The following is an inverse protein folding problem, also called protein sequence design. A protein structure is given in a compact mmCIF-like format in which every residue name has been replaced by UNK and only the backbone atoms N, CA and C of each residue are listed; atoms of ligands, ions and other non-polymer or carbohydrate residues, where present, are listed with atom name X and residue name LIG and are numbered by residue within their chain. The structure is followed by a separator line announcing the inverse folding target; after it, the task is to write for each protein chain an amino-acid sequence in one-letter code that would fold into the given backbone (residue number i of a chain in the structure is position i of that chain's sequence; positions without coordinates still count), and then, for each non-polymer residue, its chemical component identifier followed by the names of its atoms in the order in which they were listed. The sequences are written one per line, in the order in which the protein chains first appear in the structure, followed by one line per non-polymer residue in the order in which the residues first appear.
data_IF_851547858922
#
_entry.id   IF_851547858922
#
_cell.length_a   1.000
_cell.length_b   1.000
_cell.length_c   1.000
_cell.angle_alpha   90.00
_cell.angle_beta   90.00
_cell.angle_gamma   90.00
#
_symmetry.space_group_name_H-M   'P 1'
#
loop_
_entity.id
_entity.type
_entity.pdbx_description
1 polymer ?
#
# COMPACT_ATOMS: atom_id res chain seq x y z
N UNK A 1 12.73 10.15 45.55
CA UNK A 1 13.83 10.81 44.29
C UNK A 1 13.24 10.87 42.40
N UNK A 2 12.07 10.04 42.53
CA UNK A 2 11.25 10.97 41.43
C UNK A 2 10.30 11.50 42.38
N UNK A 3 10.13 12.88 41.62
CA UNK A 3 9.22 14.08 42.01
C UNK A 3 9.42 15.30 41.31
N UNK A 4 10.77 15.95 41.05
CA UNK A 4 11.03 17.16 40.84
C UNK A 4 12.09 17.38 39.42
N UNK A 5 11.65 16.87 38.76
CA UNK A 5 11.71 17.35 36.99
C UNK A 5 10.25 17.82 36.48
N UNK A 6 9.37 17.99 36.89
CA UNK A 6 8.07 18.46 36.61
C UNK A 6 7.44 19.77 36.76
N UNK A 7 8.70 20.89 36.89
CA UNK A 7 8.14 22.05 37.18
C UNK A 7 8.79 23.38 36.45
N UNK A 8 9.47 23.00 35.75
CA UNK A 8 10.43 24.18 35.30
C UNK A 8 10.29 23.85 33.66
N UNK A 9 9.31 24.18 32.58
CA UNK A 9 8.75 23.93 31.84
C UNK A 9 7.77 24.84 31.51
N UNK A 10 6.65 25.62 32.45
CA UNK A 10 5.92 26.57 31.99
C UNK A 10 6.31 27.85 31.45
N UNK A 11 6.94 27.63 30.16
CA UNK A 11 7.56 28.88 29.15
C UNK A 11 6.63 28.87 27.47
N UNK A 12 5.41 29.31 27.89
CA UNK A 12 4.84 29.99 26.65
C UNK A 12 5.17 28.96 24.92
N UNK A 13 3.69 27.84 25.90
CA UNK A 13 3.68 26.71 24.32
C UNK A 13 2.94 28.13 23.38
N UNK A 14 3.27 28.68 22.62
CA UNK A 14 2.62 29.45 20.92
C UNK A 14 1.86 28.04 20.49
N UNK A 15 0.60 27.76 20.16
CA UNK A 15 -0.23 26.67 19.42
C UNK A 15 0.59 26.39 18.31
N UNK A 16 1.10 25.69 18.29
CA UNK A 16 1.73 24.73 17.01
C UNK A 16 0.43 24.68 15.82
N UNK A 17 1.02 25.97 14.65
CA UNK A 17 -0.31 25.78 13.81
C UNK A 17 -0.38 24.54 12.81
N UNK A 18 -1.57 23.83 13.13
CA UNK A 18 -1.70 22.70 11.81
C UNK A 18 -1.91 23.41 10.91
N UNK A 19 -0.58 23.30 10.07
CA UNK A 19 -1.12 24.00 8.50
C UNK A 19 -1.95 22.53 7.81
N UNK A 20 -3.13 22.44 7.70
CA UNK A 20 -3.89 21.97 7.05
C UNK A 20 -3.78 22.57 5.53
N UNK A 21 -2.59 22.05 4.62
CA UNK A 21 -2.80 21.84 2.89
C UNK A 21 -3.87 21.98 2.47
N UNK A 22 -5.00 22.15 1.90
CA UNK A 22 -5.93 22.12 1.22
C UNK A 22 -4.98 21.92 -0.27
N UNK A 23 -4.90 20.71 -1.07
CA UNK A 23 -4.67 20.76 -1.94
C UNK A 23 -5.75 20.31 -2.91
N UNK A 24 -6.44 21.29 -3.42
CA UNK A 24 -7.18 20.47 -4.69
C UNK A 24 -6.74 21.37 -6.34
N UNK A 25 -5.85 20.29 -6.45
CA UNK A 25 -5.60 20.21 -8.23
C UNK A 25 -6.93 20.18 -8.91
N UNK A 26 -6.93 21.39 -9.91
CA UNK A 26 -8.21 21.05 -10.17
C UNK A 26 -7.34 21.02 -12.13
N UNK A 27 -6.43 20.54 -12.39
CA UNK A 27 -6.46 20.27 -13.65
C UNK A 27 -5.74 18.96 -13.91
N UNK A 28 -6.45 18.28 -14.05
CA UNK A 28 -6.59 16.83 -13.95
C UNK A 28 -7.50 15.85 -13.95
N UNK A 29 -9.00 16.16 -14.27
CA UNK A 29 -10.09 15.57 -14.44
C UNK A 29 -10.08 15.66 -16.07
N UNK A 30 -9.42 14.72 -16.97
CA UNK A 30 -9.21 14.34 -18.52
C UNK A 30 -8.97 13.09 -18.13
N UNK A 31 -10.57 12.68 -18.56
CA UNK A 31 -10.74 10.78 -18.98
C UNK A 31 -10.21 10.18 -19.66
N UNK A 32 -9.43 9.00 -19.25
CA UNK A 32 -9.36 8.19 -19.96
C UNK A 32 -9.23 7.06 -18.88
N UNK A 33 -10.10 6.02 -19.55
CA UNK A 33 -10.02 4.74 -18.83
C UNK A 33 -11.13 3.94 -18.92
N UNK A 34 -12.02 3.76 -19.84
CA UNK A 34 -13.29 3.34 -20.17
C UNK A 34 -13.23 1.73 -20.59
N UNK A 35 -12.39 1.81 -21.54
CA UNK A 35 -12.11 0.43 -21.83
C UNK A 35 -11.04 -0.17 -21.95
N UNK A 36 -9.82 -0.46 -21.11
CA UNK A 36 -9.09 -0.72 -20.38
C UNK A 36 -9.40 -1.18 -18.85
N UNK A 37 -10.49 -0.16 -17.98
CA UNK A 37 -11.10 -1.00 -16.89
C UNK A 37 -11.66 -2.48 -16.63
N UNK A 38 -12.95 -2.61 -17.77
CA UNK A 38 -13.34 -3.89 -18.15
C UNK A 38 -11.98 -5.02 -18.26
N UNK A 39 -11.18 -4.97 -19.35
CA UNK A 39 -10.02 -6.23 -19.68
C UNK A 39 -9.57 -6.16 -18.08
N UNK A 40 -8.90 -5.54 -17.23
CA UNK A 40 -8.64 -5.62 -15.69
C UNK A 40 -9.48 -6.09 -14.57
N UNK A 41 -10.81 -6.10 -14.80
CA UNK A 41 -11.57 -6.47 -14.33
C UNK A 41 -12.60 -8.06 -14.44
N UNK A 42 -12.16 -8.14 -15.84
CA UNK A 42 -12.36 -9.95 -16.19
C UNK A 42 -11.41 -10.85 -15.51
N UNK A 43 -9.79 -10.05 -16.07
CA UNK A 43 -8.68 -10.98 -15.79
C UNK A 43 -8.52 -11.19 -14.19
N UNK A 44 -8.84 -10.04 -12.99
CA UNK A 44 -9.42 -9.90 -11.82
C UNK A 44 -10.25 -11.16 -11.14
N UNK A 45 -11.31 -10.95 -11.78
CA UNK A 45 -12.66 -12.02 -11.46
C UNK A 45 -11.63 -13.59 -11.81
N UNK A 46 -11.04 -13.54 -12.89
CA UNK A 46 -10.19 -15.10 -13.01
C UNK A 46 -9.33 -15.60 -12.10
N UNK A 47 -8.47 -14.46 -12.12
CA UNK A 47 -7.36 -15.22 -11.06
C UNK A 47 -7.96 -14.70 -9.94
N UNK A 48 -9.20 -14.28 -9.10
CA UNK A 48 -9.90 -14.76 -8.13
C UNK A 48 -10.45 -15.95 -8.18
N UNK A 49 -11.28 -16.02 -8.80
CA UNK A 49 -11.80 -17.69 -9.09
C UNK A 49 -10.39 -18.63 -9.10
N UNK A 50 -9.65 -18.52 -9.55
CA UNK A 50 -8.50 -19.22 -9.61
C UNK A 50 -7.98 -19.56 -8.50
N UNK A 51 -7.71 -18.53 -7.84
CA UNK A 51 -7.24 -18.56 -6.51
C UNK A 51 -8.27 -19.42 -5.38
N UNK A 52 -9.16 -18.83 -5.47
CA UNK A 52 -10.48 -19.53 -4.15
C UNK A 52 -10.94 -21.16 -4.45
N UNK A 53 -10.52 -21.41 -5.84
CA UNK A 53 -11.02 -22.88 -5.99
C UNK A 53 -10.36 -23.78 -4.86
N UNK A 54 -10.71 -24.62 -4.72
CA UNK A 54 -10.25 -26.15 -4.20
C UNK A 54 -9.13 -26.44 -4.69
N UNK A 55 -7.76 -27.40 -3.63
CA UNK A 55 -6.86 -27.37 -4.20
C UNK A 55 -6.44 -28.38 -5.28
N UNK A 56 -7.23 -29.33 -4.92
CA UNK A 56 -7.52 -30.37 -5.85
C UNK A 56 -9.14 -30.89 -5.81
N UNK A 57 -9.99 -31.86 -6.15
CA UNK A 57 -11.19 -32.18 -6.71
C UNK A 57 -11.63 -32.88 -5.73
N UNK A 58 -12.32 -31.71 -4.66
CA UNK A 58 -13.29 -32.90 -3.30
C UNK A 58 -12.15 -32.05 -1.91
N UNK A 59 -11.00 -31.37 -2.07
CA UNK A 59 -11.25 -30.80 -1.02
C UNK A 59 -11.45 -29.45 -0.43
N UNK A 60 -12.02 -29.60 1.15
CA UNK A 60 -12.83 -28.99 1.51
C UNK A 60 -11.77 -28.10 2.52
N UNK A 61 -11.20 -28.14 3.02
CA UNK A 61 -9.79 -27.46 4.03
C UNK A 61 -9.24 -26.22 3.03
N UNK A 62 -8.69 -26.65 2.08
CA UNK A 62 -7.58 -25.61 1.44
C UNK A 62 -8.29 -24.84 -0.12
N UNK A 63 -7.95 -23.94 -0.09
CA UNK A 63 -8.21 -23.41 -1.43
C UNK A 63 -6.89 -23.56 -2.04
N UNK A 64 -6.27 -22.83 -3.29
CA UNK A 64 -5.01 -22.81 -3.80
C UNK A 64 -4.32 -21.48 -2.96
N UNK A 65 -5.25 -20.26 -2.84
CA UNK A 65 -4.89 -19.08 -2.15
C UNK A 65 -4.33 -19.28 -0.76
N UNK A 66 -5.27 -19.77 -0.07
CA UNK A 66 -4.47 -20.46 1.75
C UNK A 66 -3.38 -21.23 1.70
N UNK A 67 -3.19 -22.14 0.50
CA UNK A 67 -2.07 -23.43 0.79
C UNK A 67 -0.90 -22.18 0.43
N UNK A 68 -0.83 -21.05 -0.48
CA UNK A 68 0.23 -20.18 -1.21
C UNK A 68 0.25 -19.40 0.42
N UNK A 69 -0.87 -18.34 0.27
CA UNK A 69 0.09 -18.04 1.69
C UNK A 69 0.48 -18.51 2.52
N UNK A 70 0.12 -19.51 3.54
CA UNK A 70 0.78 -20.65 4.55
C UNK A 70 2.11 -20.72 4.37
N UNK A 71 2.17 -21.33 2.83
CA UNK A 71 3.95 -21.83 2.61
C UNK A 71 4.63 -20.22 2.06
N UNK A 72 4.12 -19.56 1.62
CA UNK A 72 4.82 -18.19 1.83
C UNK A 72 5.20 -17.77 3.24
N UNK A 73 4.34 -17.60 4.33
CA UNK A 73 4.27 -17.64 5.48
C UNK A 73 6.10 -18.73 6.25
N UNK A 74 5.82 -19.65 5.93
CA UNK A 74 6.58 -20.79 6.65
C UNK A 74 7.68 -20.38 5.64
N UNK A 75 8.08 -19.98 4.36
CA UNK A 75 9.26 -19.98 3.79
C UNK A 75 9.87 -18.53 4.43
N UNK A 76 9.23 -17.58 4.79
CA UNK A 76 9.61 -16.47 5.70
C UNK A 76 9.96 -16.46 6.82
N UNK A 77 9.01 -17.15 7.81
CA UNK A 77 9.70 -17.59 9.16
C UNK A 77 10.75 -18.34 9.41
N UNK A 78 10.36 -19.42 8.35
CA UNK A 78 12.03 -20.47 8.63
C UNK A 78 12.95 -20.20 7.29
N UNK A 79 13.03 -18.57 6.55
CA UNK A 79 14.08 -18.40 6.07
C UNK A 79 14.53 -19.28 4.78
N UNK A 80 13.11 -19.98 4.43
CA UNK A 80 13.55 -21.00 3.09
C UNK A 80 14.07 -20.09 2.07
N UNK A 81 15.10 -20.45 1.24
CA UNK A 81 15.66 -20.18 0.16
C UNK A 81 14.60 -20.48 -0.86
N UNK A 82 14.66 -19.81 -2.26
CA UNK A 82 13.48 -20.15 -3.19
C UNK A 82 14.05 -21.62 -4.03
N UNK A 83 15.17 -21.75 -4.02
CA UNK A 83 15.18 -23.16 -4.30
C UNK A 83 14.67 -24.32 -3.80
N UNK A 84 14.57 -24.05 -2.17
CA UNK A 84 13.99 -25.09 -1.27
C UNK A 84 12.41 -24.89 -1.42
N UNK A 85 12.32 -23.78 -1.42
CA UNK A 85 10.63 -23.74 -1.42
C UNK A 85 10.01 -24.12 -2.81
N UNK A 86 10.44 -24.02 -4.03
CA UNK A 86 10.37 -24.72 -5.19
C UNK A 86 10.71 -25.91 -4.75
N UNK A 87 11.56 -26.53 -4.56
CA UNK A 87 11.39 -28.46 -4.76
C UNK A 87 10.58 -28.65 -3.82
N UNK A 88 9.59 -27.84 -2.25
CA UNK A 88 8.74 -28.31 -1.37
C UNK A 88 7.59 -28.30 -2.60
N UNK A 89 7.01 -27.14 -2.88
CA UNK A 89 6.07 -27.23 -3.87
C UNK A 89 6.44 -28.60 -5.11
N UNK A 90 7.62 -29.01 -5.57
CA UNK A 90 6.85 -30.04 -6.26
C UNK A 90 6.62 -31.45 -5.33
N UNK A 91 7.91 -31.79 -4.53
CA UNK A 91 7.13 -32.76 -3.71
C UNK A 91 5.68 -32.83 -3.20
N UNK A 92 5.15 -31.61 -2.60
CA UNK A 92 3.86 -31.54 -2.21
C UNK A 92 2.75 -31.30 -2.94
N UNK A 93 2.84 -31.10 -4.41
CA UNK A 93 2.14 -32.02 -5.75
C UNK A 93 1.94 -32.93 -6.17
N UNK A 94 3.37 -34.24 -6.05
CA UNK A 94 3.77 -35.04 -6.07
C UNK A 94 2.43 -35.64 -5.23
N UNK A 95 2.72 -35.42 -3.74
CA UNK A 95 1.66 -36.34 -2.75
C UNK A 95 0.27 -35.97 -2.65
N UNK A 96 0.15 -34.66 -3.44
CA UNK A 96 -1.39 -34.44 -3.82
C UNK A 96 -1.77 -34.83 -4.64
N UNK A 97 -3.89 -35.59 -4.54
CA UNK A 97 -4.25 -35.89 -6.09
C UNK A 97 -4.00 -35.43 -7.26
N UNK A 98 -3.98 -35.75 -8.11
CA UNK A 98 -4.09 -35.28 -9.79
C UNK A 98 -5.79 -35.20 -10.33
N UNK A 99 -6.54 -34.47 -10.98
CA UNK A 99 -5.38 -33.06 -10.89
C UNK A 99 -5.49 -32.07 -9.75
N UNK A 100 -4.58 -31.33 -9.50
CA UNK A 100 -4.00 -30.13 -8.08
C UNK A 100 -3.42 -28.74 -8.74
N UNK A 101 -3.98 -28.01 -8.16
CA UNK A 101 -3.89 -26.51 -9.04
C UNK A 101 -2.80 -25.71 -7.60
N UNK A 102 -1.99 -26.39 -6.99
CA UNK A 102 -1.02 -25.54 -6.67
C UNK A 102 0.19 -25.03 -7.85
N UNK A 103 0.80 -23.91 -7.24
CA UNK A 103 1.35 -23.50 -7.93
C UNK A 103 2.88 -24.04 -8.44
N UNK A 104 3.18 -23.91 -9.91
CA UNK A 104 5.07 -24.74 -9.56
C UNK A 104 6.19 -23.66 -9.34
N UNK A 105 6.29 -22.59 -8.80
CA UNK A 105 7.13 -22.12 -8.28
C UNK A 105 6.68 -20.97 -7.44
N UNK A 106 7.85 -20.25 -6.50
CA UNK A 106 7.84 -19.25 -5.98
C UNK A 106 7.43 -18.02 -6.85
N UNK A 107 8.34 -17.78 -7.92
CA UNK A 107 7.95 -16.73 -9.05
C UNK A 107 5.91 -17.14 -9.13
N UNK A 108 5.98 -18.52 -9.37
CA UNK A 108 4.03 -18.09 -9.83
C UNK A 108 3.41 -17.85 -9.01
N UNK A 109 3.56 -18.22 -7.48
CA UNK A 109 3.26 -17.90 -6.34
C UNK A 109 3.15 -16.53 -6.32
N UNK A 110 4.09 -15.78 -6.14
CA UNK A 110 4.43 -14.36 -6.50
C UNK A 110 3.65 -14.07 -7.82
N UNK A 111 3.51 -14.35 -8.81
CA UNK A 111 3.00 -13.67 -9.98
C UNK A 111 1.23 -13.53 -9.68
N UNK A 112 0.36 -15.02 -8.58
CA UNK A 112 -0.57 -15.00 -8.40
C UNK A 112 -1.13 -13.66 -7.46
N UNK A 113 -0.24 -13.77 -6.14
CA UNK A 113 -0.29 -12.81 -5.23
C UNK A 113 -0.24 -11.42 -6.19
N UNK A 114 0.64 -10.94 -6.90
CA UNK A 114 0.97 -9.85 -7.83
C UNK A 114 -0.44 -9.55 -8.30
N UNK A 115 -1.12 -10.61 -8.99
CA UNK A 115 -2.45 -10.47 -10.06
C UNK A 115 -3.42 -9.97 -8.95
N UNK A 116 -3.40 -10.06 -7.80
CA UNK A 116 -4.66 -10.40 -6.70
C UNK A 116 -4.40 -9.20 -6.00
N UNK A 117 -3.42 -8.18 -6.46
CA UNK A 117 -3.17 -6.43 -5.94
C UNK A 117 -2.11 -7.04 -4.69
N UNK A 118 -2.00 -8.02 -4.69
CA UNK A 118 -0.70 -8.52 -2.73
C UNK A 118 0.71 -7.72 -3.34
N UNK A 119 0.78 -7.71 -4.14
CA UNK A 119 2.14 -7.14 -4.44
C UNK A 119 2.78 -5.74 -4.24
N UNK A 120 4.40 -5.12 -4.85
CA UNK A 120 4.23 -3.62 -4.53
C UNK A 120 5.25 -3.91 -5.45
N UNK A 121 5.08 -2.84 -5.30
CA UNK A 121 6.70 -1.94 -6.77
C UNK A 121 7.79 -1.45 -6.00
N UNK A 122 8.81 -1.58 -6.73
CA UNK A 122 10.16 -1.14 -6.13
C UNK A 122 10.71 0.01 -6.35
N UNK A 123 10.26 1.28 -5.96
CA UNK A 123 10.86 2.69 -6.55
C UNK A 123 12.00 2.61 -5.78
N UNK A 124 13.48 2.98 -6.87
CA UNK A 124 14.54 3.86 -5.70
C UNK A 124 14.49 5.20 -5.38
N UNK A 125 15.39 4.90 -4.10
CA UNK A 125 15.09 6.22 -3.67
C UNK A 125 16.85 6.99 -3.66
N UNK A 126 16.91 7.63 -3.58
CA UNK A 126 17.89 8.84 -2.83
C UNK A 126 18.74 8.27 -1.39
N UNK A 127 19.78 8.06 -1.31
CA UNK A 127 20.39 7.66 0.37
C UNK A 127 19.94 8.67 1.28
N UNK A 128 19.98 9.96 0.96
CA UNK A 128 19.56 11.10 1.71
C UNK A 128 18.33 11.58 1.40
N UNK A 129 17.29 10.81 1.37
CA UNK A 129 16.15 11.22 0.75
C UNK A 129 15.13 12.30 0.18
N UNK A 130 16.02 13.31 -1.00
CA UNK A 130 16.06 13.95 -1.29
C UNK A 130 14.78 13.43 -2.53
N UNK A 131 14.94 12.95 -3.22
CA UNK A 131 14.44 12.29 -4.37
C UNK A 131 13.84 10.69 -4.19
N UNK A 132 13.06 10.18 -4.64
CA UNK A 132 12.40 9.16 -5.49
C UNK A 132 13.15 9.29 -7.14
N UNK A 133 13.67 8.18 -7.88
CA UNK A 133 13.76 7.46 -8.76
C UNK A 133 12.92 7.27 -9.77
N UNK A 134 11.91 8.09 -10.05
CA UNK A 134 10.30 8.04 -10.20
C UNK A 134 9.68 9.31 -11.12
N UNK A 135 8.88 8.91 -12.27
CA UNK A 135 8.44 9.42 -13.69
C UNK A 135 9.73 10.48 -13.79
N UNK A 136 9.99 11.50 -13.29
CA UNK A 136 11.02 12.36 -14.22
C UNK A 136 12.33 12.45 -14.26
N UNK A 137 12.40 11.44 -12.61
CA UNK A 137 13.98 11.14 -12.51
C UNK A 137 13.78 9.56 -12.77
N UNK A 138 12.98 8.77 -13.09
CA UNK A 138 13.35 6.80 -13.42
C UNK A 138 14.74 6.88 -13.77
N UNK A 139 15.80 7.68 -15.15
CA UNK A 139 16.56 7.28 -15.74
C UNK A 139 17.63 8.01 -15.33
N UNK A 140 17.63 8.65 -14.22
CA UNK A 140 18.80 9.32 -13.80
C UNK A 140 19.95 8.20 -12.50
N UNK A 141 20.65 8.05 -12.79
CA UNK A 141 21.78 7.43 -11.87
C UNK A 141 22.55 8.52 -10.72
N UNK A 142 21.92 9.63 -11.19
CA UNK A 142 22.96 10.62 -9.76
C UNK A 142 21.36 11.57 -8.94
N UNK A 143 21.24 11.82 -7.74
CA UNK A 143 20.50 12.52 -7.25
C UNK A 143 20.85 13.71 -7.91
N UNK A 144 19.49 14.17 -8.14
CA UNK A 144 19.66 16.05 -9.08
C UNK A 144 19.96 16.96 -7.57
N UNK A 145 20.12 16.70 -6.39
CA UNK A 145 19.83 17.94 -5.17
C UNK A 145 20.85 17.41 -5.02
N UNK A 146 21.73 16.64 -4.62
CA UNK A 146 23.19 16.52 -3.73
C UNK A 146 23.87 15.41 -4.44
N UNK A 147 24.04 14.80 -5.85
CA UNK A 147 24.68 14.33 -6.35
C UNK A 147 24.92 13.03 -6.50
N UNK A 148 24.51 12.65 -4.81
CA UNK A 148 24.82 11.06 -5.01
C UNK A 148 24.62 9.52 -5.74
N UNK A 149 25.00 8.68 -5.64
CA UNK A 149 24.71 7.96 -7.01
C UNK A 149 23.68 6.94 -6.75
N UNK A 150 22.64 6.46 -7.50
CA UNK A 150 21.87 5.87 -7.04
C UNK A 150 21.68 4.12 -7.16
N UNK A 151 22.90 4.02 -7.08
CA UNK A 151 23.60 2.43 -7.18
C UNK A 151 24.66 2.59 -6.01
N UNK A 152 24.75 1.37 -5.65
CA UNK A 152 26.33 1.05 -4.68
C UNK A 152 27.26 0.91 -5.52
N UNK A 153 28.50 0.73 -4.75
CA UNK A 153 29.53 1.04 -5.66
C UNK A 153 30.18 -0.81 -5.54
N UNK A 154 30.30 -1.25 -7.19
CA UNK A 154 30.57 -3.00 -7.16
C UNK A 154 31.56 -2.77 -7.89
N UNK A 155 32.62 -3.35 -7.12
CA UNK A 155 34.46 -3.83 -7.61
C UNK A 155 34.19 -4.26 -8.66
N UNK A 156 33.18 -5.25 -8.84
CA UNK A 156 33.26 -6.60 -10.05
C UNK A 156 32.29 -5.81 -11.17
N UNK A 157 32.84 -5.55 -12.79
CA UNK A 157 31.93 -4.98 -13.60
C UNK A 157 30.99 -5.79 -13.95
N UNK A 158 30.34 -7.12 -13.37
CA UNK A 158 29.30 -8.21 -13.86
C UNK A 158 27.74 -8.40 -13.33
N UNK A 159 28.09 -7.42 -12.01
CA UNK A 159 27.07 -7.32 -11.16
C UNK A 159 25.47 -6.68 -11.30
N UNK A 160 24.55 -7.34 -11.30
CA UNK A 160 23.12 -6.45 -11.47
C UNK A 160 23.72 -5.01 -10.53
N UNK A 161 23.37 -3.98 -11.05
CA UNK A 161 23.04 -2.70 -10.22
C UNK A 161 22.34 -2.67 -8.83
N UNK A 162 23.00 -2.99 -7.88
CA UNK A 162 21.66 -2.81 -6.68
C UNK A 162 21.61 -1.14 -6.25
N UNK A 163 20.38 -1.35 -5.79
CA UNK A 163 20.23 0.41 -5.69
C UNK A 163 20.65 0.75 -4.26
N UNK A 164 20.69 1.87 -3.97
CA UNK A 164 21.32 2.13 -2.54
C UNK A 164 20.11 2.09 -1.21
N UNK A 165 18.57 2.92 -2.04
CA UNK A 165 17.89 2.75 -0.70
C UNK A 165 16.33 2.18 -1.78
N UNK A 166 15.33 1.62 -1.31
CA UNK A 166 14.46 0.88 -2.09
C UNK A 166 12.63 1.37 -0.79
N UNK A 167 11.97 2.09 -2.08
CA UNK A 167 10.46 2.33 -1.40
C UNK A 167 9.95 1.10 -1.92
N UNK A 168 8.87 0.39 -1.04
CA UNK A 168 8.23 -0.75 -1.30
C UNK A 168 6.91 -0.09 -1.36
N UNK A 169 6.68 0.41 -2.81
CA UNK A 169 4.99 1.03 -3.28
C UNK A 169 3.98 0.13 -3.37
N UNK A 170 2.81 0.56 -2.55
CA UNK A 170 1.97 -0.26 -3.23
C UNK A 170 0.68 0.30 -4.17
N UNK A 171 0.73 -0.19 -4.98
CA UNK A 171 0.33 0.72 -6.05
C UNK A 171 -1.38 1.20 -5.84
N UNK A 172 -1.67 2.70 -5.74
CA UNK A 172 -3.09 2.90 -4.80
C UNK A 172 -4.28 3.22 -6.00
N UNK A 173 -4.26 3.07 -7.16
CA UNK A 173 -4.96 3.47 -7.82
C UNK A 173 -5.91 1.67 -8.48
N UNK A 174 -5.24 0.71 -8.52
CA UNK A 174 -5.66 -0.47 -8.38
C UNK A 174 -6.40 -0.57 -7.12
N UNK A 175 -5.49 -0.24 -6.21
CA UNK A 175 -6.30 -0.72 -4.74
C UNK A 175 -7.87 0.08 -4.33
N UNK A 176 -7.83 1.39 -4.76
CA UNK A 176 -9.04 1.95 -4.81
C UNK A 176 -9.97 1.68 -5.73
N UNK A 177 -10.01 1.05 -6.89
CA UNK A 177 -10.74 0.84 -7.69
C UNK A 177 -11.29 -0.44 -7.35
N UNK A 178 -10.23 -1.55 -6.77
CA UNK A 178 -10.96 -3.05 -5.96
C UNK A 178 -12.19 -2.53 -4.61
N UNK A 179 -11.89 -1.29 -4.06
CA UNK A 179 -13.21 -1.41 -3.18
C UNK A 179 -14.25 -0.54 -3.65
N UNK A 180 -14.22 -0.33 -4.95
CA UNK A 180 -16.15 -0.34 -5.51
C UNK A 180 -16.11 -1.41 -6.57
N UNK A 181 -15.35 -2.98 -6.58
CA UNK A 181 -15.63 -3.98 -6.98
C UNK A 181 -17.14 -4.48 -6.51
N UNK A 182 -16.97 -4.27 -5.25
CA UNK A 182 -17.76 -5.22 -4.50
C UNK A 182 -19.54 -4.71 -4.29
N UNK A 183 -20.38 -4.49 -4.43
CA UNK A 183 -21.52 -4.12 -4.21
C UNK A 183 -21.69 -3.88 -2.62
N UNK A 184 -20.86 -4.73 -1.29
CA UNK A 184 -20.88 -4.11 -0.09
C UNK A 184 -19.89 -3.09 -0.06
N UNK A 185 -18.93 -3.18 -0.64
CA UNK A 185 -17.91 -2.30 -0.13
C UNK A 185 -17.86 -1.31 -0.83
N UNK A 186 -18.64 -1.03 -2.09
CA UNK A 186 -19.14 0.08 -2.64
C UNK A 186 -20.04 1.56 -1.98
N UNK A 187 -20.79 0.49 -1.48
CA UNK A 187 -21.85 1.15 -0.63
C UNK A 187 -21.04 1.77 0.79
N UNK A 188 -19.84 1.04 1.09
CA UNK A 188 -19.44 1.54 2.33
C UNK A 188 -18.70 2.75 1.97
N UNK A 189 -17.95 2.57 0.84
CA UNK A 189 -17.51 3.66 0.40
C UNK A 189 -17.94 5.03 -0.01
N UNK A 190 -19.07 5.10 -0.27
CA UNK A 190 -20.08 6.23 -0.47
C UNK A 190 -21.02 6.19 1.41
N UNK A 191 -20.64 5.54 2.33
CA UNK A 191 -21.08 5.80 3.54
C UNK A 191 -21.56 7.13 4.41
N UNK A 192 -20.41 7.58 3.87
CA UNK A 192 -19.90 8.90 4.53
C UNK A 192 -21.28 10.67 4.13
N UNK A 193 -21.58 10.00 3.13
CA UNK A 193 -22.67 10.55 2.17
C UNK A 193 -23.95 10.83 2.31
N UNK A 194 -23.70 9.36 2.41
CA UNK A 194 -25.32 8.79 1.57
C UNK A 194 -26.53 8.70 2.87
N UNK A 195 -25.53 8.02 4.17
CA UNK A 195 -25.90 7.29 5.48
C UNK A 195 -25.54 8.19 6.83
N UNK A 196 -24.34 9.09 6.67
CA UNK A 196 -24.34 9.69 7.61
C UNK A 196 -24.95 10.50 8.24
N UNK A 197 -25.15 10.71 9.39
CA UNK A 197 -25.99 11.18 10.60
C UNK A 197 -25.44 12.59 11.01
N UNK A 198 -25.59 13.80 10.84
CA UNK A 198 -25.28 14.63 11.34
C UNK A 198 -25.64 15.49 12.11
N UNK A 199 -25.11 15.62 13.50
CA UNK A 199 -25.32 16.00 14.69
C UNK A 199 -24.58 17.14 15.13
N UNK A 200 -25.35 18.51 15.54
CA UNK A 200 -24.52 19.85 15.98
C UNK A 200 -23.85 19.33 16.90
N UNK A 201 -22.56 20.64 17.07
CA UNK A 201 -21.93 20.06 18.20
C UNK A 201 -21.10 18.81 18.16
N UNK A 202 -21.43 17.66 17.54
CA UNK A 202 -20.90 16.01 17.97
C UNK A 202 -19.89 15.61 16.24
N UNK A 203 -18.80 15.44 16.61
CA UNK A 203 -17.69 14.75 15.51
C UNK A 203 -17.87 13.39 16.02
N UNK A 204 -18.41 12.28 14.95
CA UNK A 204 -18.57 11.25 15.04
C UNK A 204 -17.58 10.22 13.95
N UNK A 205 -17.41 11.18 13.05
CA UNK A 205 -16.71 10.39 11.53
C UNK A 205 -15.47 12.17 11.19
N UNK A 206 -14.01 11.66 10.10
CA UNK A 206 -13.55 12.93 10.09
C UNK A 206 -14.60 13.73 8.64
N UNK A 207 -15.79 13.25 8.45
CA UNK A 207 -16.44 14.68 7.21
C UNK A 207 -17.19 15.41 7.99
N UNK A 208 -17.41 15.39 9.99
CA UNK A 208 -17.68 16.32 10.61
C UNK A 208 -17.13 17.43 10.96
N UNK A 209 -15.83 17.02 10.46
CA UNK A 209 -14.35 18.24 10.82
C UNK A 209 -15.29 19.69 9.64
N UNK A 210 -14.21 20.38 10.68
CA UNK A 210 -14.33 21.88 9.87
C UNK A 210 -13.38 21.77 8.75
N UNK A 211 -12.59 21.06 8.72
CA UNK A 211 -11.17 20.54 7.87
C UNK A 211 -11.99 19.82 6.66
N UNK A 212 -12.89 18.71 6.56
CA UNK A 212 -13.60 18.16 5.70
C UNK A 212 -14.99 19.37 5.15
N UNK A 213 -15.28 19.49 6.11
CA UNK A 213 -16.52 20.96 5.76
C UNK A 213 -16.10 22.24 4.29
N UNK A 214 -14.90 22.59 5.03
CA UNK A 214 -14.18 23.75 4.36
C UNK A 214 -13.71 22.96 3.07
N UNK A 215 -13.31 22.09 3.08
CA UNK A 215 -13.02 21.41 1.69
C UNK A 215 -13.56 20.80 0.52
N UNK A 216 -14.74 20.69 0.85
CA UNK A 216 -16.14 20.69 0.19
C UNK A 216 -16.92 21.71 -0.48
N UNK A 217 -16.98 22.81 0.38
CA UNK A 217 -16.73 23.98 -0.23
C UNK A 217 -15.84 24.53 -1.65
N UNK A 218 -15.42 24.41 -0.95
CA UNK A 218 -13.29 24.47 -1.99
C UNK A 218 -13.80 23.67 -3.65
N UNK A 219 -13.79 22.54 -3.19
CA UNK A 219 -13.97 21.84 -4.19
C UNK A 219 -15.62 20.73 -4.13
N UNK A 220 -16.28 22.02 -4.34
CA UNK A 220 -17.76 21.31 -4.57
C UNK A 220 -18.09 20.52 -5.39
N UNK A 221 -17.51 20.55 -6.53
CA UNK A 221 -17.85 19.31 -7.50
C UNK A 221 -17.07 18.24 -7.54
N UNK A 222 -15.75 18.19 -6.77
CA UNK A 222 -15.38 16.93 -5.87
C UNK A 222 -16.75 16.24 -5.23
N UNK A 223 -16.73 17.57 -4.18
CA UNK A 223 -17.73 17.14 -3.15
C UNK A 223 -19.27 16.08 -3.53
N UNK A 224 -19.00 16.98 -4.79
CA UNK A 224 -20.97 16.18 -5.17
C UNK A 224 -21.22 14.65 -5.36
N UNK A 225 -19.82 14.33 -5.97
CA UNK A 225 -20.04 12.76 -6.34
C UNK A 225 -19.82 11.93 -4.89
N UNK A 226 -20.72 11.55 -4.74
CA UNK A 226 -20.11 10.25 -2.74
C UNK A 226 -19.28 9.38 -3.05
N UNK A 227 -18.74 9.01 -4.51
CA UNK A 227 -17.87 8.47 -5.08
C UNK A 227 -16.51 8.85 -5.19
N UNK A 228 -16.30 9.82 -5.02
CA UNK A 228 -15.07 10.32 -4.61
C UNK A 228 -14.09 10.19 -3.13
N UNK A 229 -12.85 9.54 -3.43
CA UNK A 229 -12.52 9.10 -2.13
C UNK A 229 -11.28 9.81 -1.50
N UNK A 230 -11.75 10.46 -0.29
CA UNK A 230 -10.63 11.00 0.57
C UNK A 230 -9.65 10.29 1.94
N UNK A 231 -8.56 10.51 1.44
CA UNK A 231 -7.19 9.76 2.35
C UNK A 231 -7.04 10.48 3.15
N UNK A 232 -6.91 9.80 4.75
CA UNK A 232 -6.49 10.27 5.62
C UNK A 232 -4.28 9.45 5.25
N UNK A 233 -3.74 10.51 5.30
CA UNK A 233 -2.16 10.05 5.32
C UNK A 233 -1.37 9.69 6.85
N UNK A 234 -1.10 8.84 7.42
CA UNK A 234 -0.13 8.53 8.54
C UNK A 234 1.45 8.80 8.01
N UNK A 235 2.51 9.11 9.04
CA UNK A 235 3.21 8.90 8.70
C UNK A 235 3.87 8.01 10.32
N UNK A 236 4.69 7.13 10.29
CA UNK A 236 5.14 6.56 11.54
C UNK A 236 6.73 6.91 11.00
N UNK A 237 7.45 7.63 12.56
CA UNK A 237 8.94 7.35 12.38
C UNK A 237 9.92 8.78 11.66
N UNK A 238 8.90 10.09 11.44
CA UNK A 238 10.04 10.74 10.94
C UNK A 238 10.87 11.06 12.00
N UNK A 239 12.08 10.11 12.34
CA UNK A 239 12.72 10.73 13.25
C UNK A 239 14.31 10.98 12.67
N UNK A 240 14.14 12.97 13.18
CA UNK A 240 15.04 13.97 12.58
C UNK A 240 16.40 13.57 13.22
N UNK A 241 16.33 12.83 14.54
CA UNK A 241 17.37 13.10 15.31
C UNK A 241 17.90 11.56 15.95
N UNK A 242 18.06 10.60 14.70
CA UNK A 242 18.57 9.27 14.83
C UNK A 242 20.05 8.84 16.24
N UNK A 243 18.30 8.13 17.38
CA UNK A 243 19.36 7.98 18.57
C UNK A 243 18.72 5.96 18.75
N UNK A 244 17.75 5.53 17.95
CA UNK A 244 17.88 4.20 18.31
C UNK A 244 18.13 3.48 16.60
N UNK A 245 19.29 2.28 17.24
CA UNK A 245 19.79 1.78 16.26
C UNK A 245 19.02 0.32 15.83
N UNK A 246 18.57 0.33 14.91
CA UNK A 246 18.02 -0.65 14.06
C UNK A 246 19.11 -0.35 12.81
N UNK A 247 19.26 -2.00 12.15
CA UNK A 247 20.92 -2.00 11.07
C UNK A 247 19.56 -1.58 9.59
N UNK A 248 18.48 -1.24 10.13
CA UNK A 248 17.36 -0.87 8.64
C UNK A 248 15.93 -0.52 9.63
N UNK A 249 15.79 1.21 9.00
CA UNK A 249 14.85 1.50 9.57
C UNK A 249 13.33 1.16 8.35
N UNK A 250 12.19 1.18 8.97
CA UNK A 250 11.02 1.22 8.11
C UNK A 250 9.83 2.12 8.34
N UNK A 251 9.98 3.18 7.88
CA UNK A 251 8.85 4.66 7.88
C UNK A 251 8.17 4.28 6.90
N UNK A 252 6.55 3.65 7.84
CA UNK A 252 5.30 3.13 6.95
C UNK A 252 4.71 4.60 6.87
N UNK A 253 4.43 4.97 5.40
CA UNK A 253 3.41 6.09 5.11
C UNK A 253 1.99 5.01 4.78
N UNK A 254 1.43 5.31 5.27
CA UNK A 254 -0.03 4.42 5.32
C UNK A 254 -1.18 5.46 5.09
N UNK A 255 -1.72 4.91 4.47
CA UNK A 255 -3.42 5.45 3.70
C UNK A 255 -4.40 5.12 4.05
N UNK A 256 -5.30 5.55 4.51
CA UNK A 256 -6.40 5.21 5.19
C UNK A 256 -7.61 5.75 4.28
N UNK A 257 -8.61 5.33 3.53
CA UNK A 257 -9.95 6.04 3.06
C UNK A 257 -10.67 6.21 4.08
N UNK A 258 -11.02 7.66 4.44
CA UNK A 258 -11.64 8.19 5.35
C UNK A 258 -13.37 8.58 4.71
N UNK A 259 -13.30 7.33 3.97
CA UNK A 259 -15.26 7.45 3.00
C UNK A 259 -15.74 6.41 4.06
N UNK A 260 -14.94 5.42 5.04
CA UNK A 260 -15.72 4.05 5.52
C UNK A 260 -16.03 5.02 6.48
N UNK A 261 -17.11 3.83 7.27
CA UNK A 261 -17.62 3.79 8.57
C UNK A 261 -16.34 4.12 9.83
N UNK A 262 -16.73 4.20 10.93
CA UNK A 262 -15.58 4.53 11.85
C UNK A 262 -15.15 3.30 12.46
#
# INVERSE_FOLDING_TARGET
MFDDVFHRMDGDKEPMEEKNYIICNKDSIMGVAATNHRGNVDNYERLLHEAQQPLYDGCTDFTVLTVVVELLHCKVDSQWTNKCFDRMLEIKRRMCPKPNYLPESYNACKKMLRGLGLGYENIHACINDCVLFYKEHEKKDKCPFCNEPRYKHSERKQRKKVPQKVLRYLPLKDRLQRLFMSRHTASAMRWHKDKRIEEEGVMRHPADSIAWKEFDKTCAEFAEDPRNVRLGLATDGFNPFGNMSTSYSMCPVILVPYNLLP
#
